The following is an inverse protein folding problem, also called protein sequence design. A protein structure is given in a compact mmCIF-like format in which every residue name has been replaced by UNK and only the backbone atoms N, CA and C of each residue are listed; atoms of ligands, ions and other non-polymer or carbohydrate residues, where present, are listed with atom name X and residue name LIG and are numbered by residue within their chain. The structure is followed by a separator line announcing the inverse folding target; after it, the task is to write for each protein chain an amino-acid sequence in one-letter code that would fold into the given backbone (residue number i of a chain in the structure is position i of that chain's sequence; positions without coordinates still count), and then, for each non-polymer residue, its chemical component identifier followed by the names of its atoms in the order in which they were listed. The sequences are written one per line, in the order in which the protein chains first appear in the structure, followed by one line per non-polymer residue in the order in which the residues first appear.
data_IF_828507683087
#
_entry.id   IF_828507683087
#
_cell.length_a   1.000
_cell.length_b   1.000
_cell.length_c   1.000
_cell.angle_alpha   90.00
_cell.angle_beta   90.00
_cell.angle_gamma   90.00
#
_symmetry.space_group_name_H-M   'P 1'
#
loop_
_entity.id
_entity.type
_entity.pdbx_description
1 polymer ?
#
# COMPACT_ATOMS: atom_id res chain seq x y z
N UNK A 1 18.37 -35.02 45.46
CA UNK A 1 19.40 -34.72 44.02
C UNK A 1 18.17 -33.35 43.42
N UNK A 2 18.49 -32.40 43.45
CA UNK A 2 17.12 -31.75 43.18
C UNK A 2 17.47 -31.67 41.15
N UNK A 3 16.48 -31.09 40.77
CA UNK A 3 15.77 -31.07 39.10
C UNK A 3 16.08 -29.37 39.14
N UNK A 4 17.04 -29.32 38.38
CA UNK A 4 17.49 -28.25 37.37
C UNK A 4 15.90 -27.83 36.51
N UNK A 5 15.45 -26.49 37.33
CA UNK A 5 14.27 -25.77 36.78
C UNK A 5 14.99 -25.05 35.47
N UNK A 6 15.36 -25.29 34.15
CA UNK A 6 15.37 -25.08 33.16
C UNK A 6 14.46 -23.97 32.43
N UNK A 7 15.11 -22.56 32.60
CA UNK A 7 14.44 -21.57 32.80
C UNK A 7 14.88 -20.95 31.18
N UNK A 8 14.20 -21.79 29.99
CA UNK A 8 14.09 -21.90 28.58
C UNK A 8 12.96 -20.66 28.38
N UNK A 9 14.14 -19.50 28.06
CA UNK A 9 14.22 -18.56 27.61
C UNK A 9 12.70 -17.80 26.84
N UNK A 10 12.06 -16.83 27.27
CA UNK A 10 11.38 -16.46 26.24
C UNK A 10 11.55 -15.43 25.59
N UNK A 11 11.91 -16.05 24.28
CA UNK A 11 12.68 -15.09 23.25
C UNK A 11 11.41 -14.63 21.98
N UNK A 12 11.12 -13.35 22.04
CA UNK A 12 9.43 -12.98 21.22
C UNK A 12 9.90 -13.50 20.15
N UNK A 13 8.87 -14.21 19.47
CA UNK A 13 8.50 -14.50 18.22
C UNK A 13 7.14 -13.71 17.91
N UNK A 14 7.42 -11.67 17.97
CA UNK A 14 6.70 -11.34 17.14
C UNK A 14 6.93 -11.28 15.60
N UNK A 15 5.67 -12.09 15.27
CA UNK A 15 5.73 -12.78 13.86
C UNK A 15 5.96 -11.21 13.13
N UNK A 16 7.23 -11.73 12.01
CA UNK A 16 7.59 -10.18 11.26
C UNK A 16 6.25 -9.59 10.53
N UNK A 17 5.33 -10.57 9.94
CA UNK A 17 4.17 -10.08 9.18
C UNK A 17 3.24 -9.53 10.02
N UNK A 18 3.48 -9.52 11.58
CA UNK A 18 2.34 -8.53 12.23
C UNK A 18 2.36 -7.34 12.08
N UNK A 19 4.08 -7.10 12.65
CA UNK A 19 5.18 -5.44 12.55
C UNK A 19 4.33 -4.98 11.23
N UNK A 20 4.74 -5.77 10.20
CA UNK A 20 4.54 -5.04 8.86
C UNK A 20 2.87 -4.35 8.19
N UNK A 21 2.16 -5.23 8.36
CA UNK A 21 0.71 -4.94 8.53
C UNK A 21 0.73 -3.62 9.14
N UNK A 22 0.81 -3.82 10.82
CA UNK A 22 1.41 -2.36 11.67
C UNK A 22 1.73 -1.23 10.73
N UNK A 23 2.93 -1.58 10.46
CA UNK A 23 3.31 -0.72 9.44
C UNK A 23 2.73 0.41 8.18
N UNK A 24 1.96 -0.19 7.81
CA UNK A 24 1.03 0.05 6.49
C UNK A 24 -0.30 0.33 6.97
N UNK A 25 -0.66 -0.10 8.24
CA UNK A 25 -1.87 0.70 9.22
C UNK A 25 -1.71 2.06 9.84
N UNK A 26 -0.07 1.92 10.30
CA UNK A 26 0.11 3.17 10.77
C UNK A 26 0.22 4.66 9.76
N UNK A 27 1.00 3.89 8.45
CA UNK A 27 0.78 5.12 7.46
C UNK A 27 0.00 5.70 7.08
N UNK A 28 -1.64 5.13 7.51
CA UNK A 28 -2.60 5.37 7.39
C UNK A 28 -2.86 6.63 8.10
N UNK A 29 -3.04 5.88 9.01
CA UNK A 29 -3.09 7.13 10.41
C UNK A 29 -3.02 8.00 10.85
N UNK A 30 -0.86 8.50 10.00
CA UNK A 30 -0.58 9.28 10.01
C UNK A 30 -1.16 10.34 8.99
N UNK A 31 -1.66 9.94 7.46
CA UNK A 31 -2.18 10.14 6.83
C UNK A 31 -3.68 10.78 7.22
N UNK A 32 -4.20 10.19 7.37
CA UNK A 32 -5.73 10.84 8.38
C UNK A 32 -5.38 11.93 9.62
N UNK A 33 -4.30 11.83 10.25
CA UNK A 33 -3.96 12.86 10.90
C UNK A 33 -3.13 13.71 10.41
N UNK A 34 -3.09 14.15 8.90
CA UNK A 34 -2.01 15.36 8.21
C UNK A 34 -0.80 15.33 8.57
N UNK A 35 -0.06 13.91 9.11
CA UNK A 35 1.13 13.78 9.58
C UNK A 35 2.04 13.25 8.33
N UNK A 36 1.63 13.77 7.20
CA UNK A 36 1.87 13.30 5.47
C UNK A 36 3.79 12.84 5.59
N UNK A 37 4.52 13.60 5.74
CA UNK A 37 5.61 13.02 5.93
C UNK A 37 6.11 12.19 6.21
N UNK A 38 5.86 12.00 7.76
CA UNK A 38 5.69 10.79 8.66
C UNK A 38 4.69 9.86 7.96
N UNK A 39 3.92 9.66 7.66
CA UNK A 39 3.21 8.58 6.79
C UNK A 39 4.03 7.99 5.31
N UNK A 40 4.85 8.78 4.34
CA UNK A 40 5.27 8.66 3.30
C UNK A 40 6.57 8.02 3.98
N UNK A 41 7.20 8.07 4.94
CA UNK A 41 8.16 7.33 5.68
C UNK A 41 8.08 5.59 6.12
N UNK A 42 6.57 5.61 6.64
CA UNK A 42 6.47 4.51 7.18
C UNK A 42 5.91 3.76 5.62
N UNK A 43 5.38 4.24 5.29
CA UNK A 43 4.63 3.78 3.98
C UNK A 43 6.19 3.12 2.84
N UNK A 44 7.15 3.95 2.63
CA UNK A 44 8.71 3.36 2.62
C UNK A 44 9.27 2.29 3.13
N UNK A 45 9.47 2.51 4.31
CA UNK A 45 9.52 1.26 5.49
C UNK A 45 9.23 0.18 5.57
N UNK A 46 8.16 -0.04 4.57
CA UNK A 46 6.56 -1.15 4.66
C UNK A 46 7.13 -1.27 3.19
N UNK A 47 7.44 -1.46 2.56
CA UNK A 47 7.97 -1.56 1.11
C UNK A 47 9.19 -1.99 0.76
N UNK A 48 10.01 -1.18 1.52
CA UNK A 48 11.66 -1.36 1.88
C UNK A 48 11.78 -2.64 2.91
N UNK A 49 11.07 -3.43 3.25
CA UNK A 49 10.98 -4.53 3.92
C UNK A 49 11.59 -5.64 2.99
N UNK A 50 12.56 -6.41 3.53
CA UNK A 50 12.92 -7.72 2.40
C UNK A 50 12.04 -8.83 2.16
N UNK A 51 11.39 -8.81 1.18
CA UNK A 51 10.83 -9.83 0.22
C UNK A 51 10.79 -11.47 1.26
N UNK A 52 11.57 -11.70 1.80
CA UNK A 52 12.00 -13.10 2.27
C UNK A 52 10.75 -13.02 4.03
N UNK A 53 10.85 -11.89 4.32
CA UNK A 53 10.27 -11.57 5.15
C UNK A 53 8.62 -11.56 5.56
N UNK A 54 8.40 -11.21 4.14
CA UNK A 54 6.45 -10.94 3.87
C UNK A 54 5.75 -11.54 3.23
N UNK A 55 6.68 -13.42 2.99
CA UNK A 55 5.36 -14.11 2.77
C UNK A 55 5.49 -14.38 1.20
N UNK A 56 5.75 -14.65 0.28
CA UNK A 56 6.34 -14.54 -1.30
C UNK A 56 4.84 -13.66 -1.63
N UNK A 57 3.55 -14.07 -1.27
CA UNK A 57 2.54 -13.70 -2.22
C UNK A 57 2.32 -11.95 -1.67
N UNK A 58 3.16 -11.49 -1.13
CA UNK A 58 2.51 -9.59 -1.11
C UNK A 58 3.45 -8.68 -1.79
N UNK A 59 3.96 -9.37 -2.78
CA UNK A 59 4.88 -8.55 -3.62
C UNK A 59 4.71 -8.71 -5.23
N UNK A 60 3.95 -9.66 -5.56
CA UNK A 60 3.83 -9.69 -6.74
C UNK A 60 2.18 -9.23 -7.62
N UNK A 61 1.13 -8.94 -6.90
CA UNK A 61 -0.27 -9.27 -6.83
C UNK A 61 -0.44 -7.82 -7.38
N UNK A 62 -0.78 -7.53 -8.92
CA UNK A 62 -1.40 -6.53 -8.87
C UNK A 62 -2.12 -5.39 -8.50
N UNK A 63 -3.44 -5.93 -7.51
CA UNK A 63 -4.22 -5.17 -6.56
C UNK A 63 -3.25 -4.54 -5.27
N UNK A 64 -2.73 -5.65 -4.78
CA UNK A 64 -1.08 -5.20 -3.52
C UNK A 64 -0.72 -4.01 -3.97
N UNK A 65 -0.25 -4.14 -5.42
CA UNK A 65 0.46 -2.97 -5.73
C UNK A 65 -0.02 -1.31 -5.79
N UNK A 66 -0.99 -1.91 -6.84
CA UNK A 66 -2.05 -0.76 -7.04
C UNK A 66 -2.43 0.09 -5.59
N UNK A 67 -2.91 -0.54 -4.50
CA UNK A 67 -3.04 -0.23 -3.62
C UNK A 67 -2.24 0.87 -2.91
N UNK A 68 -0.88 0.57 -3.01
CA UNK A 68 0.53 0.87 -2.33
C UNK A 68 0.70 2.23 -3.47
N UNK A 69 0.62 2.10 -4.47
CA UNK A 69 1.00 3.68 -5.18
C UNK A 69 -0.02 4.03 -5.31
N UNK A 70 -1.43 4.10 -5.18
CA UNK A 70 -2.14 4.81 -5.05
C UNK A 70 -2.32 5.56 -3.54
N UNK A 71 -1.68 4.88 -2.48
CA UNK A 71 -1.66 5.75 -1.30
C UNK A 71 -0.30 6.30 -0.91
N UNK A 72 1.01 6.29 -1.62
CA UNK A 72 2.18 7.16 -2.32
C UNK A 72 1.79 8.09 -2.65
N UNK A 73 0.36 8.28 -3.94
CA UNK A 73 0.45 9.12 -4.67
C UNK A 73 -0.34 10.45 -3.85
N UNK A 74 -1.52 9.99 -2.93
CA UNK A 74 -2.03 10.53 -1.61
C UNK A 74 -1.27 11.12 -1.12
N UNK A 75 -0.12 10.83 -0.37
CA UNK A 75 0.92 11.03 0.24
C UNK A 75 2.03 12.28 -0.43
N UNK A 76 2.53 11.58 -1.77
CA UNK A 76 3.30 12.93 -2.38
C UNK A 76 2.62 14.35 -3.29
N UNK A 77 0.98 14.19 -3.69
CA UNK A 77 0.13 14.79 -3.50
C UNK A 77 -0.12 16.18 -3.04
N UNK A 78 -0.24 15.36 -1.47
CA UNK A 78 -0.47 16.07 0.20
C UNK A 78 0.87 17.35 0.58
N UNK A 79 2.20 16.66 -0.43
CA UNK A 79 3.61 17.12 0.11
C UNK A 79 4.03 18.10 -0.97
N UNK A 80 2.93 18.24 -1.93
CA UNK A 80 3.74 19.06 -3.42
C UNK A 80 4.28 18.70 -4.07
N UNK A 81 4.93 17.29 -4.31
CA UNK A 81 5.38 16.34 -5.21
C UNK A 81 4.53 15.94 -6.66
N UNK A 82 4.22 16.72 -7.08
CA UNK A 82 3.29 16.73 -8.18
C UNK A 82 4.04 15.91 -9.22
N UNK A 83 4.90 15.87 -9.91
CA UNK A 83 5.19 14.61 -10.97
C UNK A 83 5.41 13.67 -10.24
N UNK A 84 5.89 13.46 -8.93
CA UNK A 84 6.03 11.94 -8.43
C UNK A 84 4.24 11.41 -8.25
N UNK A 85 3.46 12.01 -7.65
CA UNK A 85 2.22 12.05 -7.74
C UNK A 85 1.81 11.15 -9.07
N UNK A 86 1.55 12.16 -10.05
CA UNK A 86 1.19 12.10 -11.27
C UNK A 86 1.84 10.55 -11.70
N UNK A 87 3.29 10.51 -11.56
CA UNK A 87 3.74 8.87 -11.90
C UNK A 87 3.16 7.77 -11.55
N UNK A 88 3.21 7.90 -10.15
CA UNK A 88 2.81 7.00 -9.10
C UNK A 88 1.51 6.70 -9.39
N UNK A 89 0.37 7.64 -9.73
CA UNK A 89 -1.05 7.07 -10.23
C UNK A 89 -1.02 6.55 -11.38
N UNK A 90 -0.13 7.01 -11.96
CA UNK A 90 -0.45 6.43 -13.83
C UNK A 90 0.11 4.78 -13.65
N UNK A 91 1.15 4.35 -13.01
CA UNK A 91 1.50 3.10 -12.80
C UNK A 91 0.51 2.61 -11.37
N UNK A 92 -0.06 2.72 -10.70
CA UNK A 92 -1.08 2.37 -10.19
C UNK A 92 -2.42 1.83 -11.08
N UNK A 93 -2.63 2.83 -12.26
CA UNK A 93 -3.62 2.37 -12.95
C UNK A 93 -3.28 1.38 -13.67
N UNK A 94 -2.21 0.79 -13.93
CA UNK A 94 -1.54 0.30 -14.86
C UNK A 94 -1.64 -1.44 -13.90
N UNK A 95 -1.21 -1.46 -11.94
CA UNK A 95 -1.67 -2.36 -11.90
C UNK A 95 -2.91 -2.57 -11.73
N UNK A 96 -3.75 -1.97 -11.23
CA UNK A 96 -5.28 -2.29 -11.01
C UNK A 96 -5.89 -2.74 -12.22
N UNK A 97 -5.33 -2.31 -13.59
CA UNK A 97 -6.02 -3.29 -14.84
C UNK A 97 -5.46 -4.27 -14.96
N UNK A 98 -4.67 -4.74 -14.54
CA UNK A 98 -3.99 -6.43 -14.74
C UNK A 98 -4.31 -6.80 -13.45
N UNK A 99 -4.83 -5.84 -12.54
CA UNK A 99 -5.63 -7.11 -11.16
C UNK A 99 -6.90 -7.59 -11.21
N UNK A 100 -7.70 -6.49 -12.66
CA UNK A 100 -9.26 -6.86 -12.50
C UNK A 100 -8.97 -7.50 -13.88
N UNK A 101 -8.17 -7.22 -15.07
CA UNK A 101 -8.20 -7.99 -15.95
C UNK A 101 -9.25 -7.91 -17.11
N UNK A 102 -9.56 -8.90 -17.63
CA UNK A 102 -11.15 -8.63 -18.61
C UNK A 102 -12.60 -9.62 -18.23
N UNK A 103 -12.33 -9.55 -16.43
CA UNK A 103 -13.37 -9.89 -15.40
C UNK A 103 -14.68 -9.17 -15.84
N UNK A 104 -15.80 -9.67 -15.74
CA UNK A 104 -16.85 -9.20 -16.05
C UNK A 104 -17.73 -8.31 -15.07
N UNK A 105 -17.73 -7.25 -15.03
CA UNK A 105 -18.66 -6.59 -14.13
C UNK A 105 -17.89 -6.29 -12.86
N UNK A 106 -18.21 -6.30 -11.39
CA UNK A 106 -17.84 -6.11 -10.10
C UNK A 106 -17.05 -7.34 -9.78
N UNK A 107 -16.15 -8.30 -10.14
CA UNK A 107 -16.00 -9.74 -10.04
C UNK A 107 -13.93 -9.11 -9.87
N UNK A 108 -13.96 -8.88 -8.27
CA UNK A 108 -12.94 -8.44 -7.69
C UNK A 108 -11.66 -9.50 -8.17
N UNK A 109 -11.91 -10.41 -8.50
CA UNK A 109 -11.22 -12.06 -8.20
C UNK A 109 -11.26 -12.76 -6.53
N UNK A 110 -9.78 -13.17 -6.49
CA UNK A 110 -9.83 -14.08 -5.56
C UNK A 110 -9.16 -13.13 -4.57
N UNK A 111 -8.82 -11.64 -4.81
CA UNK A 111 -8.12 -10.73 -3.39
C UNK A 111 -9.20 -9.50 -3.60
N UNK A 112 -10.37 -9.73 -3.80
CA UNK A 112 -11.20 -8.65 -3.89
C UNK A 112 -11.12 -7.61 -2.83
N UNK A 113 -10.55 -8.15 -1.58
CA UNK A 113 -10.13 -6.62 -0.53
C UNK A 113 -8.98 -6.35 -1.10
N UNK A 114 -7.86 -6.37 -1.95
CA UNK A 114 -6.80 -5.45 -2.07
C UNK A 114 -7.20 -4.30 -3.31
N UNK A 115 -8.12 -5.26 -4.17
CA UNK A 115 -8.86 -4.53 -5.47
C UNK A 115 -9.67 -3.51 -4.68
N UNK A 116 -10.45 -3.97 -4.27
CA UNK A 116 -11.38 -2.83 -3.86
C UNK A 116 -11.25 -1.60 -2.65
N UNK A 117 -9.78 -1.85 -2.04
CA UNK A 117 -9.04 -0.74 -1.19
C UNK A 117 -8.25 0.01 -2.93
N UNK A 118 -7.94 -0.46 -3.45
CA UNK A 118 -7.54 0.33 -4.65
C UNK A 118 -8.18 1.32 -5.48
N UNK A 119 -9.41 0.71 -5.72
CA UNK A 119 -10.24 1.50 -6.78
C UNK A 119 -11.10 2.62 -5.89
N UNK A 120 -10.79 1.67 -4.25
CA UNK A 120 -11.07 3.41 -2.89
C UNK A 120 -10.10 4.54 -3.09
N UNK A 121 -8.81 4.02 -3.20
CA UNK A 121 -7.77 5.19 -3.00
C UNK A 121 -7.82 5.76 -4.09
N UNK A 122 -7.67 5.20 -5.71
CA UNK A 122 -8.06 5.55 -6.82
C UNK A 122 -8.96 6.69 -6.71
N UNK A 123 -9.97 6.68 -6.42
CA UNK A 123 -11.02 7.89 -6.32
C UNK A 123 -10.68 8.90 -5.01
N UNK A 124 -9.94 8.69 -3.85
CA UNK A 124 -9.47 9.57 -3.08
C UNK A 124 -8.30 9.98 -4.01
N UNK A 125 -7.92 9.78 -4.67
CA UNK A 125 -6.34 10.85 -5.57
C UNK A 125 -6.75 11.22 -6.40
N UNK A 126 -7.81 10.74 -7.38
CA UNK A 126 -8.92 11.38 -8.00
C UNK A 126 -9.38 12.66 -8.08
N UNK A 127 -9.84 12.58 -6.73
CA UNK A 127 -10.57 13.52 -5.42
C UNK A 127 -9.42 14.79 -5.06
N UNK A 128 -8.34 14.72 -4.51
CA UNK A 128 -7.35 15.48 -4.20
C UNK A 128 -6.35 15.99 -5.31
N UNK A 129 -6.61 14.78 -6.45
CA UNK A 129 -5.98 15.90 -7.61
C UNK A 129 -6.89 16.87 -8.16
N UNK A 130 -7.98 16.58 -8.29
CA UNK A 130 -8.90 17.78 -8.54
C UNK A 130 -8.94 18.84 -7.49
N UNK A 131 -8.83 18.66 -6.73
CA UNK A 131 -8.96 19.76 -4.92
C UNK A 131 -7.72 21.15 -5.24
N UNK A 132 -6.39 19.92 -5.67
CA UNK A 132 -5.33 20.78 -5.76
C UNK A 132 -4.80 21.20 -7.16
N UNK A 133 -5.72 21.26 -7.82
CA UNK A 133 -6.00 21.39 -9.55
C UNK A 133 -4.37 21.02 -10.10
N UNK A 134 -3.64 18.93 -9.48
CA UNK A 134 -2.98 18.73 -9.94
C UNK A 134 -4.16 17.80 -11.59
N UNK A 135 -3.13 18.11 -12.95
CA UNK A 135 -3.88 17.35 -13.92
C UNK A 135 -3.68 15.80 -13.76
N UNK A 136 -4.97 15.10 -13.80
CA UNK A 136 -4.49 13.46 -13.58
C UNK A 136 -4.00 13.01 -15.22
N UNK A 137 -3.12 12.08 -15.22
CA UNK A 137 -2.39 11.14 -16.34
C UNK A 137 -3.49 10.48 -16.84
N UNK A 138 -3.15 10.93 -18.44
CA UNK A 138 -4.51 10.23 -19.27
C UNK A 138 -4.40 8.87 -19.22
N UNK A 139 -5.29 8.39 -19.48
CA UNK A 139 -5.58 6.74 -19.25
C UNK A 139 -4.70 6.60 -20.66
N UNK A 140 -3.61 5.33 -20.28
CA UNK A 140 -3.45 4.62 -21.04
C UNK A 140 -4.10 4.40 -22.60
N UNK A 141 -4.42 4.97 -23.54
CA UNK A 141 -5.26 4.07 -24.76
C UNK A 141 -4.63 2.83 -25.51
N UNK A 142 -4.16 1.92 -25.01
CA UNK A 142 -4.26 1.29 -26.04
C UNK A 142 -5.18 -0.33 -25.00
#
# INVERSE_FOLDING_TARGET
MPAEITERKLRGHGSIGSNLDIAYGNAFQAYREHRYPEALVLLDRFLATPRSQLGRQFSTEPALQASYLFSRTLLDAELGRTDEARRDFARARAQLKLALGDKPGHDRGKQWWATYQAEMRQREAEALFQAKGIPLPEPDTK
#
